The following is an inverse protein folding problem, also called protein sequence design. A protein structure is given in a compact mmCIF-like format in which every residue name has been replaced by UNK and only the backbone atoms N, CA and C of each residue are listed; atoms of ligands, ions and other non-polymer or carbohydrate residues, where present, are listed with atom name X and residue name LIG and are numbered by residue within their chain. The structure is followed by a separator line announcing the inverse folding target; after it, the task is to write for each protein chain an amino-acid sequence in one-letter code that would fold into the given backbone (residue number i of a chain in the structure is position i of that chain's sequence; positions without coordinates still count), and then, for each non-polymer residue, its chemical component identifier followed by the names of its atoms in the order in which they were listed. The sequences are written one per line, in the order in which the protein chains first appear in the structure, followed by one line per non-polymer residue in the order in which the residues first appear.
data_IF_400598783635
#
_entry.id   IF_400598783635
#
_cell.length_a   1.000
_cell.length_b   1.000
_cell.length_c   1.000
_cell.angle_alpha   90.00
_cell.angle_beta   90.00
_cell.angle_gamma   90.00
#
_symmetry.space_group_name_H-M   'P 1'
#
loop_
_entity.id
_entity.type
_entity.pdbx_description
1 polymer ?
#
# COMPACT_ATOMS: atom_id res chain seq x y z
N UNK A 1 -9.83 -19.17 -0.31
CA UNK A 1 -8.34 -19.47 -0.94
C UNK A 1 -7.54 -18.08 -1.48
N UNK A 2 -6.41 -18.55 -0.29
CA UNK A 2 -5.45 -17.31 -0.17
C UNK A 2 -4.68 -16.85 -1.16
N UNK A 3 -4.29 -15.61 -1.80
CA UNK A 3 -3.40 -15.81 -3.16
C UNK A 3 -3.18 -14.45 -2.98
N UNK A 4 -1.14 -13.76 -2.51
CA UNK A 4 -0.90 -13.15 -2.34
C UNK A 4 0.17 -12.42 -3.48
N UNK A 5 -0.06 -11.51 -4.16
CA UNK A 5 -0.03 -10.19 -4.91
C UNK A 5 1.59 -9.23 -4.07
N UNK A 6 2.45 -9.66 -4.88
CA UNK A 6 3.84 -8.53 -4.36
C UNK A 6 3.75 -7.38 -4.88
N UNK A 7 2.92 -7.23 -5.35
CA UNK A 7 3.06 -5.78 -6.32
C UNK A 7 0.91 -5.38 -6.52
N UNK A 8 0.79 -4.18 -5.99
CA UNK A 8 -0.16 -3.50 -6.71
C UNK A 8 -0.14 -3.37 -7.87
N UNK A 9 -0.12 -4.37 -8.88
CA UNK A 9 -0.11 -3.65 -10.63
C UNK A 9 -1.04 -4.39 -11.12
N UNK A 10 -1.47 -4.46 -12.14
CA UNK A 10 -3.00 -4.94 -13.05
C UNK A 10 -2.15 -6.27 -13.62
N UNK A 11 -1.35 -6.07 -14.25
CA UNK A 11 -0.52 -7.75 -14.69
C UNK A 11 -0.62 -8.47 -13.51
N UNK A 12 -0.01 -8.12 -12.19
CA UNK A 12 0.02 -9.11 -11.02
C UNK A 12 -1.32 -9.92 -10.79
N UNK A 13 -2.56 -8.96 -10.50
CA UNK A 13 -4.06 -9.53 -10.19
C UNK A 13 -4.32 -10.20 -11.28
N UNK A 14 -4.09 -9.32 -12.67
CA UNK A 14 -4.69 -10.30 -13.87
C UNK A 14 -3.53 -12.02 -13.48
N UNK A 15 -2.82 -12.09 -14.02
CA UNK A 15 -1.96 -13.54 -13.00
C UNK A 15 -2.67 -14.05 -12.22
N UNK A 16 -2.85 -13.20 -11.03
CA UNK A 16 -3.55 -14.13 -9.78
C UNK A 16 -4.79 -14.56 -10.76
N UNK A 17 -5.74 -14.05 -10.97
CA UNK A 17 -7.04 -14.29 -11.45
C UNK A 17 -7.04 -15.69 -12.22
N UNK A 18 -6.10 -15.55 -13.48
CA UNK A 18 -6.02 -16.87 -14.75
C UNK A 18 -5.70 -17.81 -13.97
N UNK A 19 -4.51 -17.65 -12.70
CA UNK A 19 -4.43 -19.02 -11.85
C UNK A 19 -5.34 -19.73 -11.37
N UNK A 20 -6.20 -18.54 -11.37
CA UNK A 20 -7.54 -18.91 -10.51
C UNK A 20 -8.59 -19.76 -11.34
N UNK A 21 -8.77 -19.81 -12.56
CA UNK A 21 -9.39 -19.72 -13.59
C UNK A 21 -8.46 -21.13 -13.49
N UNK A 22 -7.45 -21.53 -14.00
CA UNK A 22 -7.15 -22.36 -14.57
C UNK A 22 -6.73 -23.35 -13.24
N UNK A 23 -6.88 -23.15 -12.20
CA UNK A 23 -7.05 -24.36 -11.15
C UNK A 23 -7.64 -24.93 -10.52
N UNK A 24 -8.74 -23.98 -10.44
CA UNK A 24 -10.44 -24.17 -10.78
C UNK A 24 -10.90 -25.25 -11.89
N UNK A 25 -10.23 -25.23 -13.32
CA UNK A 25 -10.71 -26.67 -13.82
C UNK A 25 -9.42 -27.63 -13.66
N UNK A 26 -8.24 -27.55 -13.50
CA UNK A 26 -7.30 -28.45 -12.90
C UNK A 26 -7.80 -29.27 -11.64
N UNK A 27 -8.51 -29.07 -10.71
CA UNK A 27 -8.33 -29.74 -9.85
C UNK A 27 -10.08 -29.85 -9.25
N UNK A 28 -10.89 -29.01 -9.97
CA UNK A 28 -12.46 -29.65 -9.54
C UNK A 28 -13.47 -29.44 -10.84
N UNK A 29 -12.48 -29.77 -12.08
CA UNK A 29 -13.23 -30.12 -13.85
C UNK A 29 -14.42 -28.92 -13.94
N UNK A 30 -14.11 -27.67 -12.84
CA UNK A 30 -15.42 -26.70 -13.46
C UNK A 30 -14.41 -25.07 -14.26
N UNK A 31 -15.20 -24.96 -14.69
CA UNK A 31 -15.08 -23.10 -15.61
C UNK A 31 -15.59 -22.16 -14.60
N UNK A 32 -14.78 -21.81 -14.06
CA UNK A 32 -14.86 -20.77 -13.25
C UNK A 32 -15.52 -19.51 -14.03
N UNK A 33 -16.75 -19.47 -13.86
CA UNK A 33 -17.49 -17.80 -14.62
C UNK A 33 -18.12 -16.85 -13.22
N UNK A 34 -17.33 -15.99 -13.00
CA UNK A 34 -17.01 -14.98 -12.03
C UNK A 34 -18.81 -14.01 -12.51
N UNK A 35 -19.90 -13.96 -11.63
CA UNK A 35 -20.65 -13.31 -12.14
C UNK A 35 -20.32 -11.57 -11.79
N UNK A 36 -19.98 -11.80 -10.28
CA UNK A 36 -19.60 -10.46 -9.42
C UNK A 36 -18.21 -10.90 -8.80
N UNK A 37 -17.76 -9.43 -8.61
CA UNK A 37 -16.59 -9.42 -8.19
C UNK A 37 -16.27 -8.09 -7.27
N UNK A 38 -16.38 -8.66 -5.94
CA UNK A 38 -16.35 -7.10 -4.55
C UNK A 38 -15.33 -6.53 -4.07
N UNK A 39 -15.11 -5.74 -4.33
CA UNK A 39 -13.52 -5.17 -4.04
C UNK A 39 -12.95 -4.05 -3.30
N UNK A 40 -12.20 -3.31 -2.51
CA UNK A 40 -11.98 -2.16 -2.34
C UNK A 40 -11.89 -0.99 -4.14
N UNK A 41 -12.01 0.25 -3.70
CA UNK A 41 -11.73 1.05 -4.71
C UNK A 41 -10.31 1.24 -5.53
N UNK A 42 -9.80 0.28 -6.56
CA UNK A 42 -8.93 0.04 -6.85
C UNK A 42 -8.98 -0.30 -8.25
N UNK A 43 -8.22 0.61 -9.18
CA UNK A 43 -8.75 0.56 -10.56
C UNK A 43 -7.92 -0.49 -11.64
N UNK A 44 -6.73 -0.93 -10.66
CA UNK A 44 -5.81 -2.45 -11.01
C UNK A 44 -6.09 -3.17 -11.03
N UNK A 45 -7.24 -3.84 -9.62
CA UNK A 45 -8.18 -4.79 -9.57
C UNK A 45 -9.20 -4.70 -10.67
N UNK A 46 -9.79 -3.69 -10.98
CA UNK A 46 -11.16 -3.68 -11.55
C UNK A 46 -10.56 -4.26 -13.14
N UNK A 47 -9.84 -3.35 -13.36
CA UNK A 47 -8.80 -3.54 -14.99
C UNK A 47 -8.70 -5.48 -14.99
N UNK A 48 -7.85 -5.74 -14.03
CA UNK A 48 -7.82 -7.46 -14.07
C UNK A 48 -8.53 -8.48 -14.03
N UNK A 49 -9.76 -7.74 -13.46
CA UNK A 49 -11.20 -8.72 -13.06
C UNK A 49 -11.92 -8.38 -14.46
N UNK A 50 -12.20 -7.70 -15.23
CA UNK A 50 -12.57 -7.37 -16.26
C UNK A 50 -11.60 -8.36 -17.73
N UNK A 51 -10.60 -8.07 -17.47
CA UNK A 51 -9.58 -8.37 -18.28
C UNK A 51 -9.68 -10.56 -18.40
N UNK A 52 -10.00 -10.78 -17.44
CA UNK A 52 -10.30 -12.27 -17.09
C UNK A 52 -11.43 -12.73 -17.32
N UNK A 53 -12.42 -12.02 -16.87
CA UNK A 53 -14.13 -11.93 -17.26
C UNK A 53 -14.49 -10.95 -17.51
N UNK A 54 -14.87 -11.03 -18.87
CA UNK A 54 -15.42 -9.47 -19.14
C UNK A 54 -16.85 -9.35 -19.01
N UNK A 55 -17.30 -10.08 -18.85
CA UNK A 55 -18.82 -9.88 -18.66
C UNK A 55 -19.44 -9.38 -16.85
N UNK A 56 -17.99 -9.25 -15.80
CA UNK A 56 -18.32 -9.48 -14.45
C UNK A 56 -18.89 -8.21 -13.83
N UNK A 57 -19.96 -7.95 -13.34
CA UNK A 57 -20.09 -6.77 -12.53
C UNK A 57 -18.95 -6.64 -11.17
N UNK A 58 -18.12 -5.31 -11.40
CA UNK A 58 -17.25 -5.48 -10.37
C UNK A 58 -18.41 -4.04 -8.95
N UNK A 59 -18.83 -5.24 -8.03
CA UNK A 59 -18.91 -4.46 -6.59
C UNK A 59 -17.78 -3.10 -5.94
N UNK A 60 -18.11 -2.16 -5.52
CA UNK A 60 -17.51 -1.45 -4.77
C UNK A 60 -18.17 -1.69 -3.27
N UNK A 61 -16.83 -1.77 -2.59
CA UNK A 61 -17.14 -2.38 -0.97
C UNK A 61 -17.81 -0.94 -0.35
N UNK A 62 -19.14 -1.13 -0.02
CA UNK A 62 -19.62 -0.02 0.82
C UNK A 62 -18.74 0.32 2.62
N UNK A 63 -18.35 -0.22 2.85
CA UNK A 63 -17.57 0.22 3.98
C UNK A 63 -16.15 0.68 3.96
N UNK A 64 -15.11 0.28 3.10
CA UNK A 64 -14.79 0.98 2.68
C UNK A 64 -14.56 2.12 1.63
N UNK A 65 -15.70 2.24 0.96
CA UNK A 65 -16.24 3.18 0.35
C UNK A 65 -16.96 4.82 1.74
N UNK A 66 -17.49 4.43 2.56
CA UNK A 66 -18.22 5.26 4.08
C UNK A 66 -16.80 5.75 4.62
N UNK A 67 -16.00 4.43 4.77
CA UNK A 67 -14.87 5.45 5.41
C UNK A 67 -13.76 5.94 5.04
N UNK A 68 -13.57 5.74 3.67
CA UNK A 68 -12.91 6.81 2.18
C UNK A 68 -13.89 8.33 2.27
N UNK A 69 -15.21 8.12 2.63
CA UNK A 69 -15.67 9.36 2.00
C UNK A 69 -15.91 10.47 3.40
N UNK A 70 -15.93 9.54 4.77
CA UNK A 70 -15.55 10.53 5.99
C UNK A 70 -14.20 10.70 6.20
N UNK A 71 -12.84 10.08 5.63
CA UNK A 71 -11.89 10.75 5.27
C UNK A 71 -11.30 12.23 4.83
N UNK A 72 -12.72 12.25 3.82
CA UNK A 72 -12.70 13.47 2.98
C UNK A 72 -13.39 14.63 3.53
N UNK A 73 -13.62 14.60 4.52
CA UNK A 73 -14.41 15.53 5.38
C UNK A 73 -13.59 17.00 4.84
N UNK A 74 -12.41 16.95 4.67
CA UNK A 74 -11.51 18.53 4.25
C UNK A 74 -12.01 19.39 2.97
N UNK A 75 -13.07 18.27 2.30
CA UNK A 75 -13.69 19.27 1.05
C UNK A 75 -14.93 19.55 1.57
N UNK A 76 -15.50 19.02 2.91
CA UNK A 76 -16.97 20.46 2.90
C UNK A 76 -16.16 21.46 3.76
N UNK A 77 -17.55 22.26 3.30
CA UNK A 77 -17.06 24.00 3.49
C UNK A 77 -17.65 23.75 5.17
N UNK A 78 -18.46 23.40 5.33
CA UNK A 78 -19.26 22.83 7.23
C UNK A 78 -18.67 21.15 7.41
N UNK A 79 -17.97 21.09 8.01
CA UNK A 79 -17.33 19.74 8.78
C UNK A 79 -19.01 19.01 9.65
N UNK A 80 -19.77 19.73 10.08
CA UNK A 80 -20.71 19.00 10.65
C UNK A 80 -22.07 19.02 9.76
N UNK A 81 -22.14 19.40 8.73
CA UNK A 81 -22.55 18.74 7.59
C UNK A 81 -22.45 17.17 7.36
N UNK A 82 -21.13 16.99 7.42
CA UNK A 82 -21.35 15.48 7.45
C UNK A 82 -22.14 14.61 7.99
N UNK A 83 -21.89 14.48 8.98
CA UNK A 83 -22.82 13.89 10.47
C UNK A 83 -24.69 13.66 10.18
N UNK A 84 -24.80 15.37 9.75
CA UNK A 84 -26.36 15.39 9.95
C UNK A 84 -26.92 15.15 8.28
N UNK A 85 -25.74 15.01 7.19
CA UNK A 85 -26.24 15.15 5.92
C UNK A 85 -25.80 13.67 5.33
N UNK A 86 -24.53 14.06 5.27
CA UNK A 86 -23.74 13.35 4.16
C UNK A 86 -23.88 11.89 4.45
N UNK A 87 -23.26 11.18 5.89
CA UNK A 87 -23.03 9.96 6.14
C UNK A 87 -24.62 9.45 5.84
N UNK A 88 -26.18 10.00 6.09
CA UNK A 88 -27.34 9.51 6.32
C UNK A 88 -27.73 9.21 4.77
N UNK A 89 -27.18 10.46 4.48
CA UNK A 89 -27.51 10.30 2.24
C UNK A 89 -26.95 8.59 2.20
N UNK A 90 -25.30 8.69 1.98
CA UNK A 90 -24.67 7.54 1.77
C UNK A 90 -25.06 6.42 2.06
N UNK A 91 -25.69 6.37 3.42
CA UNK A 91 -26.74 5.16 3.82
C UNK A 91 -27.73 4.83 3.19
N UNK A 92 -28.43 5.67 2.98
CA UNK A 92 -29.77 5.45 2.21
C UNK A 92 -29.56 5.24 0.87
N UNK A 93 -29.03 5.40 0.20
CA UNK A 93 -28.04 5.18 -1.28
C UNK A 93 -27.67 3.75 -0.88
N UNK A 94 -26.81 3.52 -0.20
CA UNK A 94 -26.39 1.86 -0.02
C UNK A 94 -27.78 1.16 -0.06
N UNK A 95 -28.43 1.55 0.79
CA UNK A 95 -30.30 1.05 0.62
C UNK A 95 -30.93 1.08 0.03
N UNK A 96 -31.03 1.34 -1.42
CA UNK A 96 -31.49 1.36 -2.31
C UNK A 96 -31.75 -0.11 -2.92
N UNK A 97 -32.87 0.09 -3.54
CA UNK A 97 -32.89 -1.92 -4.03
C UNK A 97 -33.34 -2.15 -5.32
N UNK A 98 -33.10 -1.00 -6.57
CA UNK A 98 -32.89 -1.21 -7.70
C UNK A 98 -31.56 -0.29 -8.26
N UNK A 99 -31.12 -0.59 -9.65
CA UNK A 99 -29.80 0.63 -9.91
C UNK A 99 -30.92 2.21 -10.39
N UNK A 100 -31.96 2.14 -10.92
CA UNK A 100 -32.79 3.09 -11.23
C UNK A 100 -33.14 3.94 -10.16
N UNK A 101 -33.41 2.99 -8.57
CA UNK A 101 -33.51 3.98 -7.50
C UNK A 101 -31.95 4.16 -6.99
N UNK A 102 -31.07 3.50 -7.16
CA UNK A 102 -30.09 4.04 -7.14
C UNK A 102 -29.89 5.45 -7.83
N UNK A 103 -29.89 5.50 -8.86
CA UNK A 103 -29.39 6.85 -9.63
C UNK A 103 -30.59 7.74 -9.54
N UNK A 104 -31.76 7.53 -9.43
CA UNK A 104 -32.30 8.59 -9.09
C UNK A 104 -32.06 9.30 -7.74
N UNK A 105 -32.12 8.45 -6.21
CA UNK A 105 -31.54 9.00 -5.10
C UNK A 105 -30.34 9.61 -5.44
N UNK A 106 -29.01 9.14 -5.76
CA UNK A 106 -27.80 9.63 -6.34
C UNK A 106 -28.03 10.92 -6.73
N UNK A 107 -28.48 11.24 -8.20
CA UNK A 107 -29.08 12.48 -8.55
C UNK A 107 -29.96 13.64 -7.93
N UNK A 108 -30.50 13.35 -6.71
CA UNK A 108 -31.29 14.00 -5.74
C UNK A 108 -30.26 14.84 -4.89
N UNK A 109 -29.14 13.96 -4.36
CA UNK A 109 -28.77 14.14 -3.05
C UNK A 109 -27.39 14.95 -3.25
N UNK A 110 -26.91 14.86 -4.98
CA UNK A 110 -26.00 15.36 -5.14
C UNK A 110 -26.33 16.73 -5.83
N UNK A 111 -27.80 16.77 -6.07
CA UNK A 111 -28.12 18.34 -6.23
C UNK A 111 -28.40 19.08 -4.96
N UNK A 112 -29.07 18.59 -4.20
CA UNK A 112 -28.96 18.91 -2.59
C UNK A 112 -27.83 19.53 -1.69
N UNK A 113 -26.86 18.78 -1.80
CA UNK A 113 -25.45 18.85 -1.30
C UNK A 113 -25.00 20.03 -2.25
N UNK A 114 -24.98 20.12 -3.71
CA UNK A 114 -24.93 21.88 -4.38
C UNK A 114 -25.55 23.06 -4.05
N UNK A 115 -26.92 22.77 -3.94
CA UNK A 115 -27.87 23.67 -3.38
C UNK A 115 -27.66 24.11 -1.90
N UNK A 116 -26.65 23.27 -0.81
CA UNK A 116 -26.34 23.65 0.73
C UNK A 116 -24.88 24.21 0.31
N UNK A 117 -23.89 24.45 -0.44
CA UNK A 117 -22.91 25.14 -0.58
C UNK A 117 -21.69 24.07 -0.89
N UNK A 118 -22.04 22.83 -0.91
CA UNK A 118 -21.36 21.85 -0.73
C UNK A 118 -20.78 20.94 -1.96
N UNK A 119 -20.34 21.80 -3.02
CA UNK A 119 -20.10 21.91 -4.08
C UNK A 119 -18.79 21.06 -4.38
N UNK A 120 -17.85 20.68 -3.95
CA UNK A 120 -16.34 20.33 -3.96
C UNK A 120 -16.13 19.00 -3.53
N UNK A 121 -17.08 19.06 -2.29
CA UNK A 121 -17.87 17.20 -2.02
C UNK A 121 -18.01 16.19 -3.09
N UNK A 122 -19.09 17.23 -2.96
CA UNK A 122 -20.07 16.69 -4.27
C UNK A 122 -19.75 16.25 -5.72
N UNK A 123 -18.57 16.84 -6.24
CA UNK A 123 -18.61 16.73 -7.69
C UNK A 123 -17.01 15.56 -6.92
N UNK A 124 -16.50 15.94 -6.07
CA UNK A 124 -15.20 14.61 -6.03
C UNK A 124 -16.07 12.83 -5.75
N UNK A 125 -17.45 13.18 -4.65
CA UNK A 125 -17.83 11.87 -4.76
C UNK A 125 -18.60 11.75 -5.83
N UNK A 126 -19.06 12.36 -6.76
CA UNK A 126 -19.55 11.85 -8.07
C UNK A 126 -18.54 11.21 -8.54
N UNK A 127 -17.01 12.12 -9.39
CA UNK A 127 -16.31 11.21 -10.11
C UNK A 127 -15.67 9.93 -9.03
N UNK A 128 -15.53 9.55 -7.67
CA UNK A 128 -14.91 8.65 -7.50
C UNK A 128 -16.01 7.42 -7.01
N UNK A 129 -17.28 7.95 -7.13
CA UNK A 129 -18.52 6.92 -6.65
C UNK A 129 -19.41 6.39 -7.52
N UNK A 130 -19.95 7.35 -8.75
CA UNK A 130 -20.85 7.30 -9.15
C UNK A 130 -20.64 7.19 -10.83
N UNK A 131 -19.25 7.17 -10.89
CA UNK A 131 -18.61 6.85 -12.41
C UNK A 131 -19.28 5.20 -12.88
N UNK A 132 -19.67 5.23 -13.76
CA UNK A 132 -20.25 3.84 -14.12
C UNK A 132 -19.46 2.67 -13.74
N UNK A 133 -18.03 2.71 -13.69
CA UNK A 133 -17.31 1.26 -13.48
C UNK A 133 -17.74 1.15 -11.76
N UNK A 134 -17.76 2.02 -10.77
CA UNK A 134 -17.82 2.14 -9.26
C UNK A 134 -19.12 2.39 -8.98
N UNK A 135 -20.07 2.29 -9.76
CA UNK A 135 -21.39 3.32 -9.04
C UNK A 135 -22.60 1.65 -8.33
N UNK A 136 -21.47 0.85 -8.74
CA UNK A 136 -22.71 -0.80 -7.88
C UNK A 136 -21.88 -0.66 -6.59
N UNK A 137 -22.42 -0.39 -5.54
CA UNK A 137 -22.43 -0.50 -3.94
C UNK A 137 -23.74 -0.55 -2.89
N UNK A 138 -24.72 -0.64 -3.67
CA UNK A 138 -25.85 -0.52 -2.93
C UNK A 138 -26.26 -2.13 -3.01
N UNK A 139 -27.26 -1.85 -2.05
CA UNK A 139 -27.86 -3.33 -1.23
C UNK A 139 -28.22 -4.68 -2.24
N UNK A 140 -28.06 -4.17 -3.13
CA UNK A 140 -28.73 -5.40 -4.04
C UNK A 140 -27.80 -6.85 -4.50
N UNK A 141 -26.54 -6.89 -3.65
CA UNK A 141 -25.76 -7.74 -3.97
C UNK A 141 -26.40 -9.21 -3.02
N UNK A 142 -27.57 -8.98 -2.51
CA UNK A 142 -27.99 -10.00 -1.78
C UNK A 142 -29.19 -11.02 -3.19
N UNK A 143 -28.60 -11.90 -3.26
CA UNK A 143 -29.51 -12.87 -3.36
C UNK A 143 -30.19 -13.74 -1.94
N UNK A 144 -31.58 -14.06 -2.22
CA UNK A 144 -32.07 -14.11 -0.88
C UNK A 144 -31.57 -15.16 -0.11
N UNK A 145 -31.08 -15.08 1.20
CA UNK A 145 -29.86 -15.79 2.16
C UNK A 145 -28.48 -15.05 2.22
N UNK A 146 -28.34 -14.65 1.24
CA UNK A 146 -26.94 -14.04 1.23
C UNK A 146 -26.61 -12.53 1.76
N UNK A 147 -26.68 -11.81 2.90
CA UNK A 147 -26.65 -11.07 3.28
C UNK A 147 -25.28 -10.21 3.44
N UNK A 148 -25.38 -8.82 2.83
CA UNK A 148 -23.31 -8.47 2.52
C UNK A 148 -23.33 -7.99 4.21
N UNK A 149 -23.06 -8.99 4.75
CA UNK A 149 -22.21 -9.03 6.11
C UNK A 149 -21.13 -9.11 5.63
N UNK A 150 -20.33 -7.96 6.35
CA UNK A 150 -18.89 -7.76 6.21
C UNK A 150 -18.50 -8.54 7.46
N UNK A 151 -19.20 -9.63 8.04
CA UNK A 151 -18.59 -10.16 9.53
C UNK A 151 -17.78 -11.28 8.91
N UNK A 152 -17.49 -11.97 8.12
CA UNK A 152 -16.74 -13.23 7.81
C UNK A 152 -15.56 -12.20 7.52
N UNK A 153 -14.98 -11.12 6.86
CA UNK A 153 -14.16 -10.58 6.41
C UNK A 153 -13.43 -9.79 7.51
N UNK A 154 -14.49 -8.57 7.98
CA UNK A 154 -14.01 -8.39 9.78
C UNK A 154 -13.34 -9.24 10.64
N UNK A 155 -14.52 -10.03 10.73
CA UNK A 155 -13.89 -11.71 11.43
C UNK A 155 -12.37 -11.89 11.23
N UNK A 156 -12.10 -12.37 10.02
CA UNK A 156 -11.39 -12.70 8.98
C UNK A 156 -9.95 -11.88 9.55
N UNK A 157 -10.22 -10.50 9.22
CA UNK A 157 -8.88 -9.17 9.37
C UNK A 157 -8.64 -9.82 10.58
N UNK A 158 -9.45 -9.50 11.68
CA UNK A 158 -9.16 -9.24 13.16
C UNK A 158 -8.71 -10.32 13.52
N UNK A 159 -8.32 -11.93 13.03
CA UNK A 159 -7.96 -12.57 13.34
C UNK A 159 -6.40 -12.87 12.88
N UNK A 160 -6.25 -12.74 11.38
CA UNK A 160 -4.99 -12.15 10.91
C UNK A 160 -4.23 -11.38 11.49
N UNK A 161 -5.25 -10.29 12.16
CA UNK A 161 -4.22 -8.66 12.71
C UNK A 161 -3.83 -9.55 14.28
N UNK A 162 -4.66 -10.59 14.60
CA UNK A 162 -4.27 -11.20 15.96
C UNK A 162 -3.12 -12.05 16.18
N UNK A 163 -3.11 -12.75 15.26
CA UNK A 163 -1.81 -14.16 14.88
C UNK A 163 -1.02 -13.57 14.05
N UNK A 164 -0.81 -12.44 13.18
CA UNK A 164 0.34 -11.86 13.11
C UNK A 164 0.83 -10.29 14.20
N UNK A 165 1.11 -10.01 14.90
CA UNK A 165 1.02 -8.85 16.13
C UNK A 165 2.14 -7.94 15.25
N UNK A 166 2.86 -7.93 14.06
CA UNK A 166 3.50 -7.49 13.62
C UNK A 166 3.72 -7.19 12.02
N UNK A 167 2.37 -6.78 12.04
CA UNK A 167 1.98 -6.19 10.28
C UNK A 167 2.77 -5.41 9.62
N UNK A 168 3.90 -4.92 8.68
CA UNK A 168 4.18 -3.76 8.04
C UNK A 168 3.43 -3.25 8.54
N UNK A 169 4.19 -2.16 9.41
CA UNK A 169 3.47 -0.58 9.31
C UNK A 169 3.62 0.25 8.31
N UNK A 170 2.90 0.00 7.31
CA UNK A 170 2.92 0.92 5.72
C UNK A 170 3.73 2.46 6.41
N UNK A 171 4.73 2.80 6.19
CA UNK A 171 5.53 4.03 6.34
C UNK A 171 4.71 5.20 6.38
N UNK A 172 4.46 6.22 7.39
CA UNK A 172 3.59 7.34 6.66
C UNK A 172 4.22 8.08 6.06
N UNK A 173 3.71 8.65 4.78
CA UNK A 173 4.36 9.00 3.83
C UNK A 173 5.21 8.23 2.50
N UNK A 174 4.49 6.69 2.94
CA UNK A 174 5.25 6.12 1.56
C UNK A 174 4.44 6.72 0.34
N UNK A 175 3.76 7.70 -0.07
CA UNK A 175 3.16 8.00 -1.41
C UNK A 175 3.68 9.40 -1.40
N UNK A 176 4.50 10.10 -0.66
CA UNK A 176 4.64 11.49 -0.83
C UNK A 176 6.47 11.08 -0.89
N UNK A 177 6.71 12.09 -2.30
CA UNK A 177 8.57 12.20 -2.48
C UNK A 177 8.97 13.24 -1.57
N UNK A 178 8.06 14.23 -0.89
CA UNK A 178 8.37 15.13 0.34
C UNK A 178 8.17 14.50 1.37
N UNK A 179 8.09 13.71 2.01
CA UNK A 179 8.63 13.07 3.20
C UNK A 179 9.78 12.86 3.52
N UNK A 180 10.79 13.18 4.48
CA UNK A 180 11.99 12.88 4.79
C UNK A 180 11.71 11.69 4.82
N UNK A 181 13.01 10.87 3.40
CA UNK A 181 13.33 9.62 3.55
C UNK A 181 13.22 8.36 4.50
N UNK A 182 12.97 7.88 4.81
CA UNK A 182 12.84 6.66 5.94
C UNK A 182 14.78 6.40 6.23
N UNK A 183 15.32 6.48 5.31
CA UNK A 183 17.27 6.52 5.24
C UNK A 183 17.60 8.16 5.14
N UNK A 184 17.03 9.22 5.70
CA UNK A 184 17.46 10.42 5.90
C UNK A 184 18.10 10.24 6.98
N UNK A 185 19.76 10.90 6.67
CA UNK A 185 20.94 10.90 7.79
C UNK A 185 20.46 11.62 9.34
N UNK A 186 20.27 12.75 9.09
CA UNK A 186 19.21 13.19 10.35
C UNK A 186 18.43 11.93 11.16
N UNK A 187 17.57 11.48 10.77
CA UNK A 187 16.91 10.28 11.72
C UNK A 187 17.60 9.24 11.65
N UNK A 188 18.98 8.51 10.86
CA UNK A 188 19.55 7.46 11.30
C UNK A 188 20.68 7.68 12.48
N UNK A 189 21.23 9.05 12.47
CA UNK A 189 21.79 9.33 13.56
C UNK A 189 20.84 9.01 14.82
N UNK A 190 19.76 9.54 14.81
CA UNK A 190 18.79 9.24 16.47
C UNK A 190 18.84 7.53 16.50
N UNK A 191 18.42 6.85 15.52
CA UNK A 191 18.00 5.56 15.47
C UNK A 191 19.33 4.69 16.04
N UNK A 192 20.25 5.12 15.23
CA UNK A 192 21.67 4.17 15.60
C UNK A 192 22.07 4.11 17.01
N UNK A 193 21.97 5.27 17.43
CA UNK A 193 22.33 5.72 19.17
C UNK A 193 21.51 4.87 19.66
N UNK A 194 20.11 4.86 19.26
CA UNK A 194 19.06 4.39 20.54
C UNK A 194 19.10 2.73 19.79
N UNK A 195 19.24 1.89 18.89
CA UNK A 195 19.27 0.85 18.71
C UNK A 195 20.69 0.35 17.25
N UNK A 196 21.82 -0.02 18.15
CA UNK A 196 23.05 0.27 17.54
C UNK A 196 22.87 -1.04 16.57
N UNK A 197 22.42 -2.54 16.95
CA UNK A 197 21.81 -3.49 16.61
C UNK A 197 21.39 -3.55 15.47
N UNK A 198 21.01 -2.60 15.43
CA UNK A 198 19.24 -1.89 13.59
C UNK A 198 20.03 -2.57 12.50
N UNK A 199 21.03 -1.58 12.26
CA UNK A 199 21.51 -1.49 10.68
C UNK A 199 22.59 -3.06 10.27
N UNK A 200 22.22 -4.33 11.19
CA UNK A 200 22.77 -5.27 10.74
C UNK A 200 22.42 -6.43 9.56
N UNK A 201 23.35 -6.41 8.97
CA UNK A 201 22.91 -6.92 7.24
C UNK A 201 22.27 -6.19 6.62
N UNK A 202 22.40 -5.10 6.78
CA UNK A 202 21.57 -3.96 6.01
C UNK A 202 23.42 -3.83 4.71
N UNK A 203 22.51 -3.46 3.54
CA UNK A 203 23.69 -3.23 2.61
C UNK A 203 23.92 -1.73 1.84
N UNK A 204 25.40 -1.60 1.74
CA UNK A 204 25.56 -0.09 1.34
C UNK A 204 26.35 0.16 0.70
N UNK A 205 26.76 0.57 -0.33
CA UNK A 205 27.15 1.32 -1.73
C UNK A 205 28.57 2.58 -1.38
N UNK A 206 29.75 1.68 -1.39
CA UNK A 206 31.19 2.67 -1.58
C UNK A 206 31.26 2.84 -2.48
N UNK A 207 32.11 4.28 -3.30
CA UNK A 207 32.87 4.21 -4.25
C UNK A 207 34.24 3.78 -3.47
N UNK A 208 35.06 2.90 -4.26
CA UNK A 208 36.15 2.31 -4.11
C UNK A 208 36.90 2.65 -5.63
N UNK A 209 38.34 2.63 -5.16
CA UNK A 209 39.38 2.14 -6.02
C UNK A 209 39.12 0.68 -6.61
N UNK A 210 38.93 -0.08 -7.77
CA UNK A 210 38.92 -1.28 -7.63
C UNK A 210 40.12 -1.69 -9.11
N UNK A 211 41.05 -2.18 -9.58
CA UNK A 211 41.71 -2.59 -10.41
C UNK A 211 40.97 -3.37 -11.27
N UNK A 212 40.80 -2.87 -12.35
CA UNK A 212 40.75 -3.50 -13.65
C UNK A 212 41.78 -4.29 -14.57
N UNK A 213 41.03 -5.52 -15.47
CA UNK A 213 41.96 -6.20 -15.50
C UNK A 213 43.16 -5.81 -16.52
N UNK A 214 42.85 -4.43 -16.80
CA UNK A 214 43.81 -3.88 -17.51
C UNK A 214 44.92 -3.35 -17.23
N UNK A 215 45.04 -3.07 -14.72
CA UNK A 215 45.95 -2.28 -14.69
C UNK A 215 45.35 -0.87 -14.09
N UNK A 216 44.70 -0.35 -14.99
CA UNK A 216 44.22 0.76 -14.68
C UNK A 216 43.22 0.50 -13.57
N UNK A 217 43.34 1.52 -12.66
CA UNK A 217 42.48 1.71 -11.17
C UNK A 217 41.42 2.74 -11.69
N UNK A 218 39.97 2.10 -11.59
CA UNK A 218 38.92 2.66 -11.44
C UNK A 218 38.29 2.90 -10.12
N UNK A 219 37.64 4.39 -10.09
CA UNK A 219 36.51 4.44 -8.90
C UNK A 219 35.33 3.93 -9.03
N UNK A 220 34.83 2.57 -8.47
CA UNK A 220 33.67 1.79 -8.52
C UNK A 220 32.62 1.82 -7.80
N UNK A 221 31.30 1.42 -7.39
CA UNK A 221 30.48 1.85 -6.84
C UNK A 221 30.36 0.11 -6.07
N UNK A 222 31.15 -0.32 -5.28
CA UNK A 222 31.17 -1.55 -4.38
C UNK A 222 30.16 -1.87 -3.18
N UNK A 223 28.97 -2.58 -3.86
CA UNK A 223 28.68 -2.78 -2.53
C UNK A 223 28.95 -4.04 -1.22
N UNK A 224 28.41 -3.46 -0.20
CA UNK A 224 29.37 -4.11 1.08
C UNK A 224 28.02 -4.53 1.88
N UNK A 225 28.42 -4.96 2.89
CA UNK A 225 27.16 -5.39 3.96
C UNK A 225 27.43 -5.14 5.06
N UNK A 226 26.78 -4.61 6.53
CA UNK A 226 27.21 -4.17 8.03
C UNK A 226 27.28 -5.64 8.51
N UNK A 227 28.43 -6.00 9.21
CA UNK A 227 28.79 -7.43 9.24
C UNK A 227 28.80 -7.36 11.24
N UNK A 228 29.15 -6.32 11.92
CA UNK A 228 29.24 -6.45 13.34
C UNK A 228 29.55 -4.90 13.53
N UNK A 229 29.04 -4.54 14.79
CA UNK A 229 28.99 -3.25 15.61
C UNK A 229 29.93 -3.39 16.42
N UNK A 230 30.78 -2.14 16.99
CA UNK A 230 31.80 -2.20 18.36
C UNK A 230 31.26 -1.39 19.46
N UNK A 231 30.72 -1.99 20.38
CA UNK A 231 30.74 -0.54 21.63
C UNK A 231 32.44 -0.25 21.47
N UNK A 232 32.77 1.59 21.62
CA UNK A 232 33.66 2.21 21.55
C UNK A 232 33.63 2.74 23.38
N UNK A 233 34.45 2.87 24.28
CA UNK A 233 35.08 3.49 25.53
C UNK A 233 35.21 4.86 25.25
N UNK A 234 34.19 6.24 25.40
CA UNK A 234 34.48 7.30 25.63
C UNK A 234 33.20 8.07 26.08
N UNK A 235 33.26 9.06 26.59
CA UNK A 235 32.08 9.95 27.40
C UNK A 235 30.85 9.91 26.54
N UNK A 236 30.41 9.72 25.10
CA UNK A 236 29.47 9.93 24.34
C UNK A 236 29.13 8.96 23.65
N UNK A 237 30.00 7.53 24.22
CA UNK A 237 29.51 6.11 23.37
C UNK A 237 28.98 6.02 22.36
N UNK A 238 29.57 6.65 21.26
CA UNK A 238 29.79 6.57 19.69
C UNK A 238 30.45 4.74 19.47
N UNK A 239 29.25 4.38 18.96
CA UNK A 239 29.57 2.89 18.09
C UNK A 239 29.79 3.04 17.05
N UNK A 240 30.96 2.10 16.36
CA UNK A 240 31.18 1.91 15.54
C UNK A 240 30.77 0.53 15.00
N UNK A 241 30.45 0.62 13.62
CA UNK A 241 29.92 -0.10 12.61
C UNK A 241 31.10 -0.75 11.14
N UNK A 242 31.00 -1.98 11.40
CA UNK A 242 31.82 -2.82 10.20
C UNK A 242 31.39 -3.20 9.09
N UNK A 243 31.50 -2.92 7.76
CA UNK A 243 31.11 -3.16 6.76
C UNK A 243 32.12 -4.04 6.15
N UNK A 244 31.56 -5.17 5.30
CA UNK A 244 32.46 -6.26 4.23
C UNK A 244 31.86 -5.38 3.07
N UNK A 245 33.00 -5.35 1.83
CA UNK A 245 32.63 -5.13 0.50
C UNK A 245 33.43 -6.13 -0.01
N UNK A 246 32.45 -6.17 -0.91
CA UNK A 246 32.28 -7.53 -2.21
C UNK A 246 33.93 -7.81 -2.75
N UNK A 247 34.80 -6.60 -2.86
CA UNK A 247 35.77 -6.70 -3.05
C UNK A 247 36.96 -7.55 -2.25
N UNK A 248 36.33 -7.48 -1.03
CA UNK A 248 36.97 -8.24 0.18
C UNK A 248 37.73 -7.28 1.56
N UNK A 249 37.24 -6.06 0.82
CA UNK A 249 37.77 -4.81 1.98
C UNK A 249 36.85 -5.09 3.36
N UNK A 250 37.47 -4.63 3.91
CA UNK A 250 36.63 -4.68 5.63
C UNK A 250 36.76 -3.16 5.88
N UNK A 251 36.13 -2.02 5.99
CA UNK A 251 36.25 -0.79 6.86
C UNK A 251 35.12 -0.47 8.05
N UNK A 252 35.60 0.45 8.85
CA UNK A 252 35.02 0.90 9.95
C UNK A 252 34.64 1.72 9.78
N UNK A 253 33.10 2.40 10.31
CA UNK A 253 32.29 4.06 10.02
C UNK A 253 31.78 4.67 10.95
N UNK A 254 32.24 5.37 11.43
CA UNK A 254 31.52 6.32 12.89
C UNK A 254 30.24 6.36 12.41
N UNK A 255 29.34 6.88 13.38
CA UNK A 255 27.69 7.23 14.02
C UNK A 255 27.46 8.11 12.11
N UNK A 256 28.53 9.42 12.06
CA UNK A 256 27.81 9.69 10.80
C UNK A 256 28.02 9.87 9.21
N UNK A 257 29.38 8.89 9.87
CA UNK A 257 29.92 8.07 8.66
C UNK A 257 28.72 7.04 7.84
N UNK A 258 28.70 6.07 9.14
CA UNK A 258 27.63 5.06 8.47
C UNK A 258 26.07 5.55 8.16
N UNK A 259 25.73 6.23 8.57
CA UNK A 259 24.31 7.61 8.08
C UNK A 259 24.44 7.78 6.61
N UNK A 260 25.27 8.68 6.74
CA UNK A 260 25.55 9.75 5.75
C UNK A 260 25.80 8.21 4.10
N UNK A 261 26.66 6.97 4.35
CA UNK A 261 26.81 6.09 3.81
C UNK A 261 25.24 5.36 3.26
N UNK A 262 24.41 4.94 4.24
CA UNK A 262 23.25 4.53 4.48
C UNK A 262 22.45 5.51 3.62
N UNK A 263 22.17 6.60 3.93
CA UNK A 263 21.29 7.87 2.88
C UNK A 263 22.04 7.62 1.19
N UNK A 264 23.05 7.51 1.31
CA UNK A 264 23.74 7.75 -0.48
C UNK A 264 23.62 6.43 -0.78
N UNK A 265 23.65 5.19 -0.36
CA UNK A 265 23.10 4.42 -0.37
C UNK A 265 21.84 4.01 -1.49
N UNK A 266 20.75 4.67 -0.30
CA UNK A 266 19.22 4.96 -0.37
C UNK A 266 19.10 5.99 -1.52
N UNK A 267 19.52 7.04 -1.69
CA UNK A 267 19.30 7.72 -2.94
C UNK A 267 19.91 6.67 -4.45
N UNK A 268 20.88 5.98 -4.33
CA UNK A 268 21.55 5.41 -5.28
C UNK A 268 20.30 4.41 -5.79
N UNK A 269 18.99 3.87 -5.14
CA UNK A 269 18.25 3.00 -5.65
C UNK A 269 18.90 1.57 -5.02
N UNK A 270 19.85 1.68 -3.72
CA UNK A 270 20.06 0.00 -3.01
C UNK A 270 19.14 -0.11 -2.26
N UNK A 271 18.91 -1.87 -2.59
CA UNK A 271 17.68 -2.11 -1.76
C UNK A 271 18.35 -2.40 -0.37
N UNK A 272 18.82 -1.29 0.49
CA UNK A 272 19.38 -1.06 1.93
C UNK A 272 18.79 -2.57 3.08
N UNK A 273 17.68 -2.87 2.88
CA UNK A 273 17.20 -3.86 4.09
C UNK A 273 17.28 -5.30 3.61
N UNK A 274 16.91 -5.35 1.99
CA UNK A 274 16.74 -7.09 1.40
C UNK A 274 18.21 -7.43 1.54
N UNK A 275 18.02 -8.86 0.86
CA UNK A 275 18.98 -9.09 0.51
C UNK A 275 19.47 -8.75 -0.89
N UNK A 276 20.78 -8.62 -1.09
CA UNK A 276 21.35 -8.50 -2.22
C UNK A 276 21.73 -9.52 -2.62
N UNK A 277 21.42 -10.63 -2.50
CA UNK A 277 21.85 -12.35 -2.61
C UNK A 277 20.87 -13.31 -1.89
#
# INVERSE_FOLDING_TARGET
MYMFVRTEHEFAYKQLFSTAVEYASSFFGITLFLKFGSQDHASYIATALTAVWPSIKILNCYPHLARNASKKMQLLNRTSFYDDHFAINIKQLESARSRAQFDAMATRITKYWTSKSEKEYADWFVSQYLEERWRLWYCTAAVPGVMPSQNPLEYHHKTLKAVSPGGQRKPRSCLSKEGASYFAKDKLMVDLVTLPAMPMNWNVMKQLPVQGLDGNVTNRYVPGQIIDWLDCDGPTGLFRWTVRFQNGHEAQFELGEIAELLESSANLGLNITGKIF
#
